data_IF_169292960514
#
_entry.id   IF_169292960514
#
_cell.length_a   1.000
_cell.length_b   1.000
_cell.length_c   1.000
_cell.angle_alpha   90.00
_cell.angle_beta   90.00
_cell.angle_gamma   90.00
#
_symmetry.space_group_name_H-M   'P 1'
#
loop_
_entity.id
_entity.type
_entity.pdbx_description
1 polymer ?
#
# COMPACT_ATOMS: atom_id res chain seq x y z
N UNK A 1 -1.54 19.98 34.49
CA UNK A 1 -1.38 18.92 33.47
C UNK A 1 -2.05 18.76 32.56
N UNK A 2 -0.82 18.81 31.26
CA UNK A 2 -1.90 18.62 30.20
C UNK A 2 -1.76 16.99 29.52
N UNK A 3 -3.15 16.44 29.92
CA UNK A 3 -3.49 15.42 29.24
C UNK A 3 -3.28 14.90 27.85
N UNK A 4 -2.27 14.33 27.47
CA UNK A 4 -1.98 14.10 26.11
C UNK A 4 -2.87 12.94 25.57
N UNK A 5 -3.82 13.66 25.05
CA UNK A 5 -5.08 12.71 23.84
C UNK A 5 -3.94 11.62 22.86
N UNK A 6 -4.68 10.86 23.11
CA UNK A 6 -4.33 9.58 22.32
C UNK A 6 -4.53 9.51 20.61
N UNK A 7 -3.71 9.71 19.76
CA UNK A 7 -3.33 9.87 18.68
C UNK A 7 -4.29 9.09 18.17
N UNK A 8 -5.44 9.66 17.00
CA UNK A 8 -6.37 8.61 16.59
C UNK A 8 -6.01 8.62 15.22
N UNK A 9 -5.86 7.81 14.30
CA UNK A 9 -5.27 7.20 13.28
C UNK A 9 -6.52 7.68 11.43
N UNK A 10 -7.07 8.31 12.00
CA UNK A 10 -8.75 8.41 11.60
C UNK A 10 -8.13 10.12 10.45
N UNK A 11 -6.94 10.52 10.32
CA UNK A 11 -6.60 11.60 9.62
C UNK A 11 -5.27 11.64 8.81
N UNK A 12 -5.24 11.34 7.84
CA UNK A 12 -5.08 12.47 6.76
C UNK A 12 -5.20 10.95 5.56
N UNK A 13 -6.31 11.22 4.97
CA UNK A 13 -6.57 10.41 3.62
C UNK A 13 -8.33 10.95 3.60
N UNK A 14 -8.75 11.69 2.57
CA UNK A 14 -9.50 12.00 2.07
C UNK A 14 -11.20 10.86 1.95
N UNK A 15 -11.54 11.07 3.21
CA UNK A 15 -13.02 10.22 3.06
C UNK A 15 -13.25 9.35 2.55
N UNK A 16 -12.16 8.46 2.28
CA UNK A 16 -12.38 6.78 2.08
C UNK A 16 -12.18 5.99 3.03
N UNK A 17 -12.78 4.70 3.71
CA UNK A 17 -12.47 4.01 4.61
C UNK A 17 -10.97 3.21 4.06
N UNK A 18 -10.54 3.00 4.83
CA UNK A 18 -9.24 2.12 4.70
C UNK A 18 -9.49 0.74 4.03
N UNK A 19 -10.12 0.39 4.30
CA UNK A 19 -11.19 -0.65 3.42
C UNK A 19 -11.02 -0.79 1.98
N UNK A 20 -11.59 0.26 1.36
CA UNK A 20 -11.18 0.73 0.02
C UNK A 20 -10.26 1.58 -0.58
N UNK A 21 -9.17 1.09 0.58
CA UNK A 21 -7.25 1.90 0.19
C UNK A 21 -7.17 0.33 0.39
N UNK A 22 -6.82 -0.28 -0.88
CA UNK A 22 -6.28 -1.64 -1.16
C UNK A 22 -4.80 -2.55 -0.11
N UNK A 23 -5.11 -2.09 0.78
CA UNK A 23 -3.84 -2.28 2.10
C UNK A 23 -4.31 -2.15 3.41
N UNK A 24 -4.03 -3.35 4.21
CA UNK A 24 -4.13 -4.01 5.18
C UNK A 24 -3.00 -3.30 6.40
N UNK A 25 -2.95 -2.11 7.11
CA UNK A 25 -2.06 -2.07 8.52
C UNK A 25 -2.59 -2.51 9.84
N UNK A 26 -1.47 -3.38 10.20
CA UNK A 26 -1.99 -3.76 11.46
C UNK A 26 -0.70 -3.98 12.60
N UNK A 27 -0.80 -3.09 13.76
CA UNK A 27 0.85 -2.94 14.56
C UNK A 27 0.70 -4.75 15.52
N UNK A 28 1.56 -4.83 15.21
CA UNK A 28 2.09 -6.48 15.57
C UNK A 28 3.68 -6.29 16.56
N UNK A 29 3.23 -6.08 18.31
CA UNK A 29 4.58 -6.03 19.07
C UNK A 29 5.26 -4.84 18.39
N UNK A 30 4.45 -3.45 18.22
CA UNK A 30 5.41 -2.20 17.43
C UNK A 30 5.95 -2.30 16.50
N UNK A 31 5.49 -3.27 16.02
CA UNK A 31 5.76 -3.25 13.85
C UNK A 31 4.36 -3.02 13.32
N UNK A 32 4.64 -2.26 12.13
CA UNK A 32 3.76 -2.44 11.49
C UNK A 32 3.66 -3.02 10.80
N UNK A 33 2.72 -4.36 10.45
CA UNK A 33 2.20 -4.95 9.49
C UNK A 33 1.49 -4.38 8.07
N UNK A 34 2.60 -4.13 7.34
CA UNK A 34 1.76 -3.41 5.85
C UNK A 34 1.31 -4.64 5.08
N UNK A 35 0.21 -4.91 4.51
CA UNK A 35 0.15 -6.04 3.45
C UNK A 35 -1.33 -5.68 2.58
N UNK A 36 -0.99 -5.03 1.14
CA UNK A 36 -2.01 -4.98 0.15
C UNK A 36 -2.97 -5.65 -0.06
N UNK A 37 -3.76 -5.69 -0.48
CA UNK A 37 -5.23 -6.41 -0.43
C UNK A 37 -5.21 -6.16 -2.18
N UNK A 38 -5.34 -6.99 -2.78
CA UNK A 38 -5.83 -7.03 -4.54
C UNK A 38 -7.08 -7.85 -4.63
N UNK A 39 -7.64 -7.30 -5.20
CA UNK A 39 -9.39 -8.32 -5.37
C UNK A 39 -8.85 -9.06 -6.73
N UNK A 40 -9.33 -10.17 -6.35
CA UNK A 40 -9.19 -11.04 -7.15
C UNK A 40 -9.21 -10.95 -8.96
N UNK A 41 -10.30 -9.92 -9.43
CA UNK A 41 -10.62 -9.52 -10.37
C UNK A 41 -9.51 -8.60 -11.07
N UNK A 42 -9.12 -7.71 -9.88
CA UNK A 42 -7.34 -6.62 -10.42
C UNK A 42 -6.80 -7.82 -10.67
N UNK A 43 -6.46 -8.78 -9.76
CA UNK A 43 -4.55 -9.82 -10.31
C UNK A 43 -4.94 -10.50 -11.46
N UNK A 44 -5.14 -9.93 -12.24
CA UNK A 44 -4.80 -10.04 -13.96
C UNK A 44 -3.71 -9.07 -13.60
N UNK A 45 -2.72 -9.47 -15.50
CA UNK A 45 -2.18 -11.24 -15.01
C UNK A 45 -1.84 -11.68 -14.32
N UNK A 46 -2.03 -13.04 -13.58
CA UNK A 46 -1.92 -13.52 -12.87
C UNK A 46 0.00 -13.70 -12.38
N UNK A 47 -0.17 -13.40 -10.97
CA UNK A 47 1.24 -13.31 -10.35
C UNK A 47 2.10 -15.00 -9.74
N UNK A 48 3.02 -15.24 -10.05
CA UNK A 48 3.56 -16.74 -10.15
C UNK A 48 3.32 -16.96 -8.47
N UNK A 49 4.41 -15.65 -7.80
CA UNK A 49 3.96 -15.48 -6.18
C UNK A 49 4.10 -13.93 -6.39
N UNK A 50 3.14 -13.57 -5.25
CA UNK A 50 2.97 -12.18 -4.69
C UNK A 50 3.73 -12.07 -3.36
N UNK A 51 4.20 -10.98 -3.54
CA UNK A 51 5.19 -10.71 -1.74
C UNK A 51 4.51 -10.58 -0.46
N UNK A 52 4.62 -10.99 0.43
CA UNK A 52 3.96 -11.27 1.70
C UNK A 52 4.06 -9.48 2.33
N UNK A 53 3.39 -9.61 3.11
CA UNK A 53 2.97 -8.75 3.76
C UNK A 53 4.52 -8.21 4.49
N UNK A 54 4.66 -6.92 4.85
CA UNK A 54 6.33 -6.20 5.14
C UNK A 54 5.77 -5.88 6.66
N UNK A 55 7.04 -5.89 6.78
CA UNK A 55 6.90 -5.07 8.96
C UNK A 55 7.63 -3.72 8.82
N UNK A 56 7.28 -2.83 9.19
CA UNK A 56 8.15 -1.63 9.77
C UNK A 56 8.35 -1.85 10.97
N UNK A 57 9.74 -0.88 11.18
CA UNK A 57 10.03 -0.67 12.50
C UNK A 57 9.74 0.87 12.96
N UNK A 58 9.50 1.88 14.25
CA UNK A 58 9.40 2.13 14.06
C UNK A 58 10.67 3.55 13.40
N UNK A 59 9.99 4.56 12.52
CA UNK A 59 10.92 5.32 12.09
C UNK A 59 11.35 4.73 10.35
N UNK A 60 10.70 3.71 10.04
CA UNK A 60 10.92 3.30 8.46
C UNK A 60 9.45 3.29 7.81
N UNK A 61 9.81 3.31 6.82
CA UNK A 61 8.49 3.47 5.73
C UNK A 61 9.34 2.46 4.52
N UNK A 62 7.90 2.24 3.64
CA UNK A 62 7.97 1.23 2.26
C UNK A 62 7.08 2.04 1.62
N UNK A 63 7.99 1.75 0.03
CA UNK A 63 7.58 2.19 -0.98
C UNK A 63 6.92 0.78 -1.85
N UNK A 64 5.59 0.63 -2.16
CA UNK A 64 5.01 -0.21 -2.45
C UNK A 64 4.17 -0.22 -4.30
N UNK A 65 4.49 -0.86 -5.03
CA UNK A 65 4.11 -0.28 -6.28
C UNK A 65 3.29 -1.26 -7.20
N UNK A 66 2.31 -1.33 -7.38
CA UNK A 66 1.04 -2.30 -8.03
C UNK A 66 0.53 -2.04 -9.06
N UNK A 67 0.84 -2.94 -10.47
CA UNK A 67 -0.11 -2.72 -11.73
C UNK A 67 -1.12 -3.33 -11.76
N UNK A 68 -2.24 -3.21 -12.27
CA UNK A 68 -2.99 -3.56 -13.02
C UNK A 68 -3.59 -3.80 -14.29
N UNK A 69 -3.81 -4.68 -14.84
CA UNK A 69 -3.94 -4.86 -16.31
C UNK A 69 -5.14 -6.06 -16.49
N UNK A 70 -6.05 -5.51 -17.07
CA UNK A 70 -7.30 -6.28 -17.36
C UNK A 70 -7.83 -6.15 -18.48
N UNK A 71 -8.30 -7.18 -19.37
CA UNK A 71 -9.30 -6.55 -20.34
C UNK A 71 -10.55 -6.73 -20.11
N UNK A 72 -12.05 -6.21 -20.63
CA UNK A 72 -13.13 -6.40 -20.39
C UNK A 72 -13.47 -7.46 -20.72
N UNK A 73 -14.23 -7.97 -19.35
CA UNK A 73 -14.86 -9.99 -19.25
C UNK A 73 -15.30 -10.10 -20.50
N UNK A 74 -15.66 -9.14 -21.32
CA UNK A 74 -16.55 -9.36 -22.28
C UNK A 74 -15.82 -9.04 -23.79
N UNK A 75 -14.44 -8.63 -23.95
CA UNK A 75 -13.51 -8.44 -24.71
C UNK A 75 -14.20 -7.39 -25.16
N UNK A 76 -14.89 -6.11 -25.37
CA UNK A 76 -15.47 -5.55 -25.79
C UNK A 76 -14.72 -4.21 -25.67
N UNK A 77 -14.12 -4.08 -24.45
CA UNK A 77 -13.33 -2.71 -24.76
C UNK A 77 -11.52 -2.87 -24.45
N UNK A 78 -11.26 -2.37 -24.93
CA UNK A 78 -9.62 -2.26 -25.12
C UNK A 78 -9.01 -2.57 -23.22
N UNK A 79 -7.10 -2.58 -23.12
CA UNK A 79 -6.95 -2.75 -22.23
C UNK A 79 -6.49 -1.60 -20.87
N UNK A 80 -7.27 -1.95 -19.85
CA UNK A 80 -7.34 -0.81 -18.54
C UNK A 80 -6.13 -1.10 -18.86
N UNK A 81 -5.42 -0.15 -17.61
CA UNK A 81 -4.21 -0.12 -16.69
C UNK A 81 -4.09 0.77 -15.46
N UNK A 82 -4.11 0.61 -14.56
CA UNK A 82 -3.76 1.31 -13.39
C UNK A 82 -2.64 1.01 -12.38
N UNK A 83 -2.01 2.19 -12.21
CA UNK A 83 -0.88 1.93 -11.08
C UNK A 83 -1.25 2.15 -9.84
N UNK A 84 -0.93 1.84 -8.59
CA UNK A 84 -1.04 1.82 -7.55
C UNK A 84 0.32 2.14 -6.68
N UNK A 85 0.77 3.22 -6.10
CA UNK A 85 1.77 3.61 -5.22
C UNK A 85 1.26 3.79 -3.36
N UNK A 86 2.08 3.01 -3.03
CA UNK A 86 1.66 2.93 -1.42
C UNK A 86 3.11 3.95 -0.85
N UNK A 87 2.70 4.76 -0.36
CA UNK A 87 3.74 5.14 0.57
C UNK A 87 3.57 5.09 2.00
N UNK A 88 3.88 4.54 3.12
CA UNK A 88 4.07 4.02 4.38
C UNK A 88 5.04 3.97 5.27
N UNK A 89 4.74 5.24 6.37
CA UNK A 89 5.96 5.07 7.15
C UNK A 89 4.73 5.01 8.49
N UNK A 90 5.88 4.13 9.83
CA UNK A 90 5.70 3.81 10.93
C UNK A 90 6.34 4.80 11.66
N UNK A 91 5.25 5.16 13.05
CA UNK A 91 6.05 5.99 13.84
C UNK A 91 6.41 7.01 13.50
N UNK A 92 7.11 7.88 14.76
CA UNK A 92 7.33 9.61 13.98
C UNK A 92 8.61 9.66 13.27
N UNK A 93 8.08 10.46 12.14
CA UNK A 93 8.98 10.38 10.82
C UNK A 93 8.70 12.16 10.64
N UNK A 94 9.70 12.62 9.56
CA UNK A 94 9.63 13.71 9.23
C UNK A 94 9.09 14.33 8.13
N UNK A 95 8.27 15.11 7.79
CA UNK A 95 7.72 15.92 6.87
C UNK A 95 7.86 15.53 5.64
N UNK A 96 9.09 15.11 5.04
CA UNK A 96 9.85 14.91 3.91
C UNK A 96 10.38 13.34 3.55
N UNK A 97 9.90 12.60 4.64
CA UNK A 97 10.20 10.98 4.74
C UNK A 97 9.80 10.78 3.50
N UNK A 98 8.94 10.75 2.38
CA UNK A 98 8.20 10.06 1.37
C UNK A 98 9.19 10.59 -0.04
N UNK A 99 10.18 11.64 0.07
CA UNK A 99 11.25 12.51 -0.54
C UNK A 99 12.27 11.34 -0.65
N UNK A 100 12.81 11.12 0.45
CA UNK A 100 13.83 10.10 0.55
C UNK A 100 13.89 8.93 0.10
N UNK A 101 15.24 8.39 0.52
CA UNK A 101 15.37 6.16 0.25
C UNK A 101 14.43 5.76 0.84
N UNK A 102 13.65 4.82 0.42
CA UNK A 102 12.47 3.90 0.97
C UNK A 102 13.22 2.88 1.89
N UNK A 103 13.11 2.75 2.97
CA UNK A 103 13.82 1.28 4.01
C UNK A 103 13.57 0.53 3.20
N UNK A 104 12.40 0.31 2.52
CA UNK A 104 11.60 -1.29 2.61
C UNK A 104 11.05 -0.57 0.46
N UNK A 105 11.01 -1.58 -0.31
CA UNK A 105 10.56 -1.60 -1.68
C UNK A 105 10.09 -2.59 -1.91
N UNK A 106 8.47 -2.58 -2.37
CA UNK A 106 8.13 -3.97 -2.71
C UNK A 106 7.39 -3.15 -4.36
N UNK A 107 7.80 -4.03 -5.40
CA UNK A 107 7.65 -4.20 -6.51
C UNK A 107 7.16 -4.78 -7.20
N UNK A 108 5.67 -4.83 -6.76
CA UNK A 108 4.80 -5.70 -7.72
C UNK A 108 4.30 -5.51 -9.21
N UNK A 109 4.99 -4.85 -9.68
CA UNK A 109 4.63 -4.00 -11.07
C UNK A 109 4.75 -5.66 -12.18
N UNK A 110 3.89 -6.42 -12.63
CA UNK A 110 4.17 -7.53 -13.75
C UNK A 110 4.54 -6.63 -14.82
N UNK A 111 5.70 -7.12 -16.15
CA UNK A 111 6.00 -6.86 -17.28
C UNK A 111 4.96 -5.69 -18.32
N UNK A 112 5.13 -4.81 -19.03
CA UNK A 112 4.21 -3.90 -19.84
C UNK A 112 5.12 -4.37 -20.88
N UNK A 113 4.48 -5.87 -21.50
CA UNK A 113 4.68 -6.59 -22.72
C UNK A 113 3.55 -6.75 -23.83
#
# INVERSE_FOLDING_TARGET
>A
MAMTKPFSIDRILGDRPFAEIGVSLRDEHGRLRVHARVEPLFGLPPRPRRPPAVRLLPGQWVRRQLNYRFTSALGLRGWSYWLDTFNIAYGPVGQDVFLSEPTLVVDERGPVR
#
